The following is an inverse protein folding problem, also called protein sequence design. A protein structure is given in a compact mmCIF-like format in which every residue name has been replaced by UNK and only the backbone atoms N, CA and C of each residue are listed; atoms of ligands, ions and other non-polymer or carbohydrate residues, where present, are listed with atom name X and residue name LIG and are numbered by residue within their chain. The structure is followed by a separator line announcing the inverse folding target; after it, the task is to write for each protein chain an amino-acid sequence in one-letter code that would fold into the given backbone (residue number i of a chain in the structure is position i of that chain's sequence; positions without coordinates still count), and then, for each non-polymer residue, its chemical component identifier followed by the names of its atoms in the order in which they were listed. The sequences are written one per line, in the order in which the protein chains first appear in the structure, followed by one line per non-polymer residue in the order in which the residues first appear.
data_IF_807790780990
#
_entry.id   IF_807790780990
#
_cell.length_a   1.000
_cell.length_b   1.000
_cell.length_c   1.000
_cell.angle_alpha   90.00
_cell.angle_beta   90.00
_cell.angle_gamma   90.00
#
_symmetry.space_group_name_H-M   'P 1'
#
loop_
_entity.id
_entity.type
_entity.pdbx_description
1 polymer ?
#
# COMPACT_ATOMS: atom_id res chain seq x y z
N UNK A 1 -7.95 6.91 16.85
CA UNK A 1 -7.79 7.73 15.43
C UNK A 1 -6.62 7.98 15.56
N UNK A 2 -5.27 7.31 14.95
CA UNK A 2 -4.21 8.19 14.46
C UNK A 2 -4.15 9.53 13.89
N UNK A 3 -3.82 10.94 14.26
CA UNK A 3 -3.57 11.95 13.51
C UNK A 3 -3.45 11.99 12.13
N UNK A 4 -2.69 11.28 11.55
CA UNK A 4 -2.48 10.68 10.12
C UNK A 4 -3.32 10.30 9.43
N UNK A 5 -4.92 9.72 10.00
CA UNK A 5 -5.97 9.07 9.48
C UNK A 5 -6.56 10.28 9.08
N UNK A 6 -6.48 11.34 10.39
CA UNK A 6 -7.53 12.27 9.53
C UNK A 6 -6.99 13.59 8.63
N UNK A 7 -5.61 13.28 8.21
CA UNK A 7 -4.93 14.01 7.37
C UNK A 7 -5.37 13.12 5.75
N UNK A 8 -5.04 11.46 5.76
CA UNK A 8 -5.71 11.15 5.05
C UNK A 8 -7.00 11.10 5.08
N UNK A 9 -8.47 11.12 5.47
CA UNK A 9 -9.19 11.58 5.34
C UNK A 9 -9.69 12.65 4.80
N UNK A 10 -9.27 14.43 4.73
CA UNK A 10 -9.34 14.93 4.32
C UNK A 10 -8.31 14.78 2.66
N UNK A 11 -7.21 14.19 2.76
CA UNK A 11 -6.72 14.05 0.92
C UNK A 11 -7.68 12.83 0.60
N UNK A 12 -8.84 11.95 0.89
CA UNK A 12 -9.33 11.26 0.03
C UNK A 12 -10.61 12.09 -0.25
N UNK A 13 -10.90 13.02 0.84
CA UNK A 13 -12.23 13.94 0.74
C UNK A 13 -11.67 14.94 -0.60
N UNK A 14 -10.49 15.44 -0.66
CA UNK A 14 -10.05 16.27 -1.66
C UNK A 14 -10.01 15.43 -3.07
N UNK A 15 -9.92 14.20 -3.06
CA UNK A 15 -10.17 13.26 -3.84
C UNK A 15 -11.18 13.11 -4.66
N UNK A 16 -12.43 12.42 -3.85
CA UNK A 16 -13.47 12.65 -3.77
C UNK A 16 -14.31 14.21 -4.72
N UNK A 17 -13.81 15.00 -4.04
CA UNK A 17 -14.23 16.48 -4.24
C UNK A 17 -13.86 17.00 -5.07
N UNK A 18 -12.47 17.13 -6.28
CA UNK A 18 -11.87 17.50 -6.83
C UNK A 18 -11.05 16.46 -8.02
N UNK A 19 -10.82 15.16 -7.92
CA UNK A 19 -10.50 14.06 -8.94
C UNK A 19 -11.00 13.62 -8.93
N UNK A 20 -11.76 12.74 -9.75
CA UNK A 20 -12.21 11.75 -10.12
C UNK A 20 -11.03 10.37 -9.69
N UNK A 21 -11.26 9.74 -9.26
CA UNK A 21 -10.35 8.44 -8.49
C UNK A 21 -9.64 8.00 -10.11
N UNK A 22 -8.43 7.84 -9.97
CA UNK A 22 -8.21 7.39 -11.47
C UNK A 22 -8.72 6.02 -11.46
N UNK A 23 -8.91 5.16 -10.61
CA UNK A 23 -9.48 3.68 -10.85
C UNK A 23 -11.28 3.55 -10.49
N UNK A 24 -11.96 3.12 -11.34
CA UNK A 24 -12.99 2.75 -10.42
C UNK A 24 -12.79 1.55 -9.43
N UNK A 25 -14.37 1.71 -8.05
CA UNK A 25 -14.12 1.30 -7.45
C UNK A 25 -14.89 -0.32 -7.62
N UNK A 26 -14.03 -1.07 -7.14
CA UNK A 26 -14.52 -3.16 -6.86
C UNK A 26 -14.54 -3.23 -5.33
N UNK A 27 -15.63 -4.16 -5.25
CA UNK A 27 -15.79 -4.64 -4.23
C UNK A 27 -15.02 -5.82 -3.69
N UNK A 28 -14.53 -6.55 -4.68
CA UNK A 28 -14.08 -7.76 -4.82
C UNK A 28 -12.56 -7.45 -4.41
N UNK A 29 -11.93 -7.06 -5.15
CA UNK A 29 -10.45 -6.53 -4.99
C UNK A 29 -10.23 -5.16 -3.75
N UNK A 30 -11.32 -4.87 -3.52
CA UNK A 30 -11.26 -4.79 -1.89
C UNK A 30 -10.98 -5.29 -0.77
N UNK A 31 -12.23 -6.78 -1.09
CA UNK A 31 -12.01 -8.17 -0.28
C UNK A 31 -10.91 -8.56 -0.15
N UNK A 32 -9.99 -8.95 -1.68
CA UNK A 32 -9.14 -9.57 -1.97
C UNK A 32 -7.78 -9.16 -1.60
N UNK A 33 -7.55 -7.31 -1.81
CA UNK A 33 -6.57 -6.79 -1.17
C UNK A 33 -6.57 -6.85 0.38
N UNK A 34 -7.92 -7.05 1.26
CA UNK A 34 -7.23 -7.29 2.75
C UNK A 34 -7.16 -8.37 3.14
N UNK A 35 -7.76 -9.46 2.10
CA UNK A 35 -7.04 -11.17 2.44
C UNK A 35 -5.69 -10.83 2.82
N UNK A 36 -4.82 -10.03 1.32
CA UNK A 36 -3.29 -10.24 0.99
C UNK A 36 -2.52 -9.38 2.36
N UNK A 37 -3.44 -7.75 2.55
CA UNK A 37 -2.87 -7.54 3.75
C UNK A 37 -2.64 -8.12 5.29
N UNK A 38 -3.78 -9.11 5.60
CA UNK A 38 -3.93 -10.07 6.62
C UNK A 38 -3.33 -11.13 6.60
N UNK A 39 -3.14 -11.46 5.62
CA UNK A 39 -2.97 -13.17 5.70
C UNK A 39 -1.78 -13.88 4.79
N UNK A 40 -1.55 -12.73 3.97
CA UNK A 40 0.35 -12.91 3.14
C UNK A 40 0.98 -12.48 3.43
N UNK A 41 2.36 -13.52 2.93
CA UNK A 41 3.93 -12.97 3.42
C UNK A 41 3.71 -12.04 2.39
N UNK A 42 4.58 -11.26 2.89
CA UNK A 42 5.30 -9.67 1.83
C UNK A 42 6.43 -10.32 1.12
N UNK A 43 6.45 -10.29 0.02
CA UNK A 43 7.85 -10.26 -0.82
C UNK A 43 8.62 -9.12 -1.33
N UNK A 44 8.27 -7.95 -1.39
CA UNK A 44 9.10 -7.06 -2.03
C UNK A 44 8.41 -5.94 -1.91
N UNK A 45 9.20 -4.70 -2.04
CA UNK A 45 8.42 -3.35 -1.65
C UNK A 45 9.58 -2.26 -2.28
N UNK A 46 9.56 -1.16 -3.05
CA UNK A 46 9.71 -0.57 -3.79
C UNK A 46 9.19 0.76 -3.82
N UNK A 47 9.63 1.85 -3.77
CA UNK A 47 9.08 3.31 -3.91
C UNK A 47 7.09 3.28 -4.21
N UNK A 48 7.17 2.32 -5.54
CA UNK A 48 5.82 3.10 -5.69
C UNK A 48 4.96 1.33 -5.81
N UNK A 49 5.58 0.66 -5.33
CA UNK A 49 4.92 -0.82 -5.46
C UNK A 49 4.88 -1.59 -3.89
N UNK A 50 4.51 -2.74 -4.04
CA UNK A 50 4.37 -3.13 -2.67
C UNK A 50 3.97 -4.60 -3.59
N UNK A 51 4.38 -5.88 -2.65
CA UNK A 51 4.43 -7.67 -3.70
C UNK A 51 3.87 -8.37 -2.59
N UNK A 52 2.75 -8.98 -2.73
CA UNK A 52 2.50 -10.06 -1.68
C UNK A 52 2.74 -11.07 -2.55
N UNK A 53 2.97 -12.36 -1.79
CA UNK A 53 2.98 -13.84 -2.33
C UNK A 53 1.39 -14.51 -1.89
N UNK A 54 0.90 -14.57 -3.14
CA UNK A 54 -0.29 -15.44 -2.82
C UNK A 54 -0.28 -17.07 -3.80
N UNK A 55 0.37 -18.41 -2.66
CA UNK A 55 0.22 -19.77 -2.87
C UNK A 55 1.04 -19.55 -4.27
N UNK A 56 2.61 -19.04 -4.19
CA UNK A 56 3.46 -18.51 -5.18
C UNK A 56 2.92 -17.89 -6.41
N UNK A 57 2.00 -16.95 -6.27
CA UNK A 57 1.54 -16.18 -7.18
C UNK A 57 2.38 -14.70 -6.26
N UNK A 58 2.89 -14.22 -7.43
CA UNK A 58 3.01 -12.71 -7.30
C UNK A 58 2.03 -11.80 -7.51
N UNK A 59 1.69 -11.12 -6.36
CA UNK A 59 0.65 -10.19 -6.68
C UNK A 59 1.09 -8.42 -6.36
N UNK A 60 1.62 -8.00 -7.40
CA UNK A 60 1.76 -6.51 -7.46
C UNK A 60 0.53 -5.49 -7.00
N UNK A 61 0.77 -4.83 -5.93
CA UNK A 61 -0.29 -3.43 -5.97
C UNK A 61 0.40 -2.10 -5.86
N UNK A 62 -0.22 -1.11 -6.55
CA UNK A 62 0.35 0.44 -6.44
C UNK A 62 0.37 0.66 -5.30
N UNK A 63 1.64 1.93 -4.36
CA UNK A 63 1.50 2.50 -3.32
C UNK A 63 1.69 3.82 -3.66
N UNK A 64 2.16 4.39 -4.46
CA UNK A 64 2.39 5.55 -4.58
C UNK A 64 0.92 6.63 -4.96
N UNK A 65 1.18 8.09 -5.11
CA UNK A 65 -0.13 8.75 -5.52
C UNK A 65 -1.74 8.59 -4.52
N UNK A 66 -1.11 8.69 -3.10
CA UNK A 66 -1.72 8.31 -2.25
C UNK A 66 -3.32 9.06 -2.03
N UNK A 67 -4.34 7.90 -2.10
CA UNK A 67 -6.01 8.13 -2.42
C UNK A 67 -6.10 7.95 -3.93
N UNK A 68 -5.36 8.80 -5.01
CA UNK A 68 -5.84 9.60 -6.15
C UNK A 68 -5.87 7.93 -6.93
N UNK A 69 -4.37 7.27 -7.04
CA UNK A 69 -3.90 5.88 -7.78
C UNK A 69 -3.69 5.00 -6.84
N UNK A 70 -4.18 4.78 -5.98
CA UNK A 70 -3.32 4.01 -4.44
C UNK A 70 -4.46 2.36 -4.78
N UNK A 71 -3.23 1.77 -4.50
CA UNK A 71 -3.86 0.17 -4.35
C UNK A 71 -4.29 -0.68 -4.89
N UNK A 72 -4.57 -0.27 -5.97
CA UNK A 72 -4.83 -1.08 -7.41
C UNK A 72 -3.97 -1.80 -7.78
N UNK A 73 -4.50 -2.77 -8.55
CA UNK A 73 -2.97 -4.16 -9.18
C UNK A 73 -2.49 -3.42 -9.92
N UNK A 74 -1.05 -3.74 -9.65
CA UNK A 74 -0.18 -3.07 -10.55
C UNK A 74 0.26 -4.17 -11.53
N UNK A 75 0.26 -4.52 -12.77
CA UNK A 75 1.69 -5.54 -13.45
C UNK A 75 3.06 -5.12 -14.16
N UNK A 76 4.01 -5.85 -13.10
CA UNK A 76 4.82 -5.74 -13.37
C UNK A 76 5.46 -6.49 -14.85
N UNK A 77 6.44 -6.46 -15.51
CA UNK A 77 7.16 -7.49 -16.49
C UNK A 77 7.61 -8.91 -15.79
N UNK A 78 6.95 -9.84 -16.14
CA UNK A 78 7.09 -11.33 -15.67
C UNK A 78 5.42 -11.31 -14.58
N UNK A 79 4.82 -10.25 -13.82
CA UNK A 79 3.76 -10.79 -13.40
C UNK A 79 2.71 -11.65 -14.35
N UNK A 80 1.63 -12.54 -13.25
CA UNK A 80 0.88 -13.43 -14.60
C UNK A 80 -0.33 -13.25 -14.77
N UNK A 81 -1.24 -12.87 -15.53
CA UNK A 81 -2.78 -12.69 -14.99
C UNK A 81 -2.79 -10.89 -15.82
N UNK A 82 -4.75 -11.36 -16.37
CA UNK A 82 -5.24 -10.09 -16.91
C UNK A 82 -4.95 -8.55 -15.99
N UNK A 83 -5.09 -7.16 -16.61
CA UNK A 83 -4.78 -5.90 -15.53
C UNK A 83 -6.44 -5.69 -15.28
N UNK A 84 -6.39 -5.97 -14.15
CA UNK A 84 -7.78 -5.37 -13.76
C UNK A 84 -7.48 -4.10 -12.52
N UNK A 85 -6.80 -3.13 -13.08
CA UNK A 85 -6.71 -2.02 -12.46
C UNK A 85 -8.09 -1.01 -11.63
N UNK A 86 -8.65 -2.13 -10.69
CA UNK A 86 -9.52 -1.45 -9.49
C UNK A 86 -8.87 -0.42 -8.31
N UNK A 87 -9.59 0.22 -7.67
CA UNK A 87 -9.90 1.14 -6.39
C UNK A 87 -10.49 0.12 -5.45
N UNK A 88 -9.56 -0.16 -4.63
CA UNK A 88 -10.21 -0.82 -3.16
C UNK A 88 -11.08 -0.01 -2.35
N UNK A 89 -11.44 -0.17 -1.37
CA UNK A 89 -12.22 0.91 -0.09
C UNK A 89 -11.50 2.03 0.41
N UNK A 90 -12.08 2.90 0.27
CA UNK A 90 -10.67 3.73 1.68
C UNK A 90 -10.56 3.59 3.07
N UNK A 91 -11.47 2.49 3.14
CA UNK A 91 -10.43 1.79 4.88
C UNK A 91 -9.91 0.96 4.27
N UNK A 92 -9.78 0.19 2.87
CA UNK A 92 -8.50 -1.45 2.53
C UNK A 92 -7.37 0.33 2.57
N UNK A 93 -7.93 1.02 1.62
CA UNK A 93 -6.28 1.88 1.34
C UNK A 93 -5.39 2.74 3.02
N UNK A 94 -6.50 2.92 3.78
CA UNK A 94 -5.88 3.60 5.05
C UNK A 94 -5.38 1.87 5.58
N UNK A 95 -5.92 1.03 5.34
CA UNK A 95 -5.07 -0.31 6.24
C UNK A 95 -4.01 -0.66 5.59
N UNK A 96 -3.89 -0.73 4.28
CA UNK A 96 -2.76 -0.40 3.19
C UNK A 96 -1.44 0.42 3.59
N UNK A 97 -1.93 2.04 4.30
CA UNK A 97 -1.01 2.86 4.01
C UNK A 97 -0.37 2.44 5.68
N UNK A 98 -1.54 2.39 6.89
CA UNK A 98 -0.81 1.87 7.83
C UNK A 98 0.37 0.49 8.02
N UNK A 99 0.15 -0.68 7.03
CA UNK A 99 1.01 -1.43 6.63
C UNK A 99 2.29 -0.88 6.71
N UNK A 100 1.87 0.16 5.29
CA UNK A 100 3.64 0.79 4.75
C UNK A 100 4.25 1.83 5.81
N UNK A 101 3.86 2.34 6.36
CA UNK A 101 4.35 3.31 7.30
C UNK A 101 4.44 2.64 8.31
N UNK A 102 4.00 1.64 8.85
CA UNK A 102 4.73 0.92 9.80
C UNK A 102 6.10 0.30 9.86
N UNK A 103 6.08 -0.34 8.47
CA UNK A 103 7.37 -0.96 7.62
C UNK A 103 8.42 0.26 8.04
N UNK A 104 8.22 0.90 7.15
CA UNK A 104 9.03 2.47 6.98
C UNK A 104 9.46 2.74 8.62
N UNK A 105 8.64 3.24 9.25
CA UNK A 105 9.11 3.15 10.89
C UNK A 105 10.45 2.35 11.23
N UNK A 106 9.92 0.97 11.18
CA UNK A 106 10.59 -0.38 11.69
C UNK A 106 12.22 0.04 10.63
N UNK A 107 12.11 0.07 9.85
CA UNK A 107 13.55 0.54 8.54
C UNK A 107 14.35 1.88 9.32
N UNK A 108 13.62 2.92 9.74
CA UNK A 108 14.16 4.18 10.37
C UNK A 108 14.96 3.41 11.67
N UNK A 109 13.56 2.97 12.45
CA UNK A 109 14.80 2.77 14.17
C UNK A 109 15.50 1.30 13.56
N UNK A 110 15.51 0.86 12.58
CA UNK A 110 16.61 -0.24 12.33
C UNK A 110 17.86 0.83 12.07
N UNK A 111 17.99 1.33 11.24
CA UNK A 111 18.83 2.39 10.57
C UNK A 111 19.67 3.21 12.24
N UNK A 112 19.04 4.03 12.51
CA UNK A 112 18.77 4.29 14.01
C UNK A 112 19.71 4.27 15.01
N UNK A 113 19.30 2.59 15.16
CA UNK A 113 20.09 2.17 15.98
C UNK A 113 21.38 1.22 15.43
N UNK A 114 21.52 1.34 14.04
CA UNK A 114 22.87 0.96 13.66
C UNK A 114 23.97 2.17 13.63
N UNK A 115 23.45 3.34 13.68
CA UNK A 115 24.02 4.35 13.47
C UNK A 115 24.59 4.65 15.10
N UNK A 116 23.64 4.60 15.45
CA UNK A 116 24.08 4.50 17.32
C UNK A 116 25.23 3.45 17.84
N UNK A 117 25.24 2.48 16.76
CA UNK A 117 26.75 1.35 17.21
C UNK A 117 27.83 1.94 16.45
N UNK A 118 27.98 2.47 15.61
CA UNK A 118 29.03 2.69 14.52
C UNK A 118 29.61 4.54 15.32
N UNK A 119 28.52 5.40 16.08
CA UNK A 119 29.07 6.20 16.40
C UNK A 119 30.05 6.72 17.97
N UNK A 120 29.76 4.81 18.64
CA UNK A 120 30.04 4.85 19.91
C UNK A 120 31.41 3.96 20.04
N UNK A 121 31.58 3.51 18.78
CA UNK A 121 32.94 2.82 18.55
C UNK A 121 34.05 3.89 17.94
#
# INVERSE_FOLDING_TARGET
MKARNILDAIRCAGCWLFMSYQQPYNKEWSRYLNYLIDNREFKDENRHTISFDDDGVKITVWISNKFYSYGHQYLSLGDAGDIYEFRPSFRTMIKLSNLIDGREQKRRDAFVSELAKNVKR
#
